data_IF_741122002556
#
_entry.id   IF_741122002556
#
_cell.length_a   1.000
_cell.length_b   1.000
_cell.length_c   1.000
_cell.angle_alpha   90.00
_cell.angle_beta   90.00
_cell.angle_gamma   90.00
#
_symmetry.space_group_name_H-M   'P 1'
#
loop_
_entity.id
_entity.type
_entity.pdbx_description
1 polymer ?
#
# COMPACT_ATOMS: atom_id res chain seq x y z
N UNK A 1 15.08 -1.21 7.76
CA UNK A 1 14.08 -2.19 7.45
C UNK A 1 14.74 -2.77 6.94
N UNK A 2 14.34 -4.37 7.16
CA UNK A 2 14.56 -5.24 6.67
C UNK A 2 13.99 -5.91 5.27
N UNK A 3 12.46 -5.19 5.17
CA UNK A 3 11.57 -5.33 3.92
C UNK A 3 11.35 -3.86 3.74
N UNK A 4 10.65 -3.55 2.28
CA UNK A 4 9.77 -2.89 1.85
C UNK A 4 8.71 -3.25 0.96
N UNK A 5 7.55 -2.23 1.51
CA UNK A 5 6.60 -2.51 0.51
C UNK A 5 5.88 -1.22 -0.15
N UNK A 6 5.47 -1.12 -1.36
CA UNK A 6 4.92 -0.22 -2.20
C UNK A 6 3.99 -1.09 -3.07
N UNK A 7 2.79 0.19 -3.05
CA UNK A 7 1.74 -0.25 -4.67
C UNK A 7 2.04 0.59 -5.49
N UNK A 8 1.59 -0.59 -6.96
CA UNK A 8 1.72 -0.42 -8.05
C UNK A 8 0.37 0.85 -8.40
N UNK A 9 0.90 1.89 -8.82
CA UNK A 9 -0.26 3.07 -9.49
C UNK A 9 -0.42 2.48 -10.98
N UNK A 10 -1.63 2.37 -11.05
CA UNK A 10 -2.25 2.41 -12.32
C UNK A 10 -2.72 4.06 -12.82
N UNK A 11 -2.91 3.97 -13.78
CA UNK A 11 -2.75 5.54 -14.14
C UNK A 11 -3.68 6.61 -13.98
N UNK A 12 -2.72 7.83 -13.30
CA UNK A 12 -3.68 8.87 -12.52
C UNK A 12 -4.25 9.14 -13.83
N UNK A 13 -5.55 10.19 -13.65
CA UNK A 13 -6.47 10.57 -14.34
C UNK A 13 -5.55 11.96 -15.09
N UNK A 14 -4.41 12.69 -14.48
CA UNK A 14 -3.47 13.18 -14.46
C UNK A 14 -2.02 12.86 -15.30
N UNK A 15 -2.16 13.19 -16.32
CA UNK A 15 -0.40 12.66 -16.51
C UNK A 15 0.57 13.12 -16.46
N UNK A 16 0.55 14.35 -15.34
CA UNK A 16 1.98 14.72 -14.85
C UNK A 16 2.03 14.18 -13.69
N UNK A 17 1.22 14.70 -12.93
CA UNK A 17 0.91 13.76 -11.85
C UNK A 17 1.30 12.08 -11.57
N UNK A 18 1.21 11.61 -12.94
CA UNK A 18 1.29 10.33 -12.67
C UNK A 18 2.55 9.96 -13.33
N UNK A 19 3.42 10.95 -13.89
CA UNK A 19 5.06 10.87 -14.40
C UNK A 19 5.41 11.01 -12.90
N UNK A 20 5.37 12.71 -12.27
CA UNK A 20 5.68 12.81 -11.29
C UNK A 20 5.46 11.86 -10.16
N UNK A 21 4.98 11.02 -9.72
CA UNK A 21 4.63 9.63 -9.06
C UNK A 21 6.21 8.96 -9.63
N UNK A 22 5.61 8.72 -10.58
CA UNK A 22 6.65 7.60 -11.65
C UNK A 22 7.86 8.07 -11.02
N UNK A 23 8.18 9.17 -10.94
CA UNK A 23 9.92 9.42 -11.28
C UNK A 23 10.14 9.06 -9.41
N UNK A 24 8.66 9.68 -8.50
CA UNK A 24 9.30 9.51 -6.81
C UNK A 24 10.09 8.24 -6.81
N UNK A 25 8.87 6.91 -7.35
CA UNK A 25 8.47 6.16 -6.86
C UNK A 25 10.21 5.36 -7.81
N UNK A 26 10.88 5.58 -8.75
CA UNK A 26 11.87 5.38 -8.87
C UNK A 26 12.83 5.66 -8.58
N UNK A 27 13.07 6.67 -7.59
CA UNK A 27 14.33 7.21 -6.90
C UNK A 27 14.16 6.43 -5.61
N UNK A 28 13.02 6.21 -4.72
CA UNK A 28 12.71 5.30 -3.57
C UNK A 28 13.30 3.72 -4.13
N UNK A 29 12.98 3.40 -5.24
CA UNK A 29 13.53 2.13 -5.76
C UNK A 29 14.30 1.85 -5.66
N UNK A 30 15.19 2.77 -6.15
CA UNK A 30 16.71 2.83 -6.29
C UNK A 30 17.70 3.26 -5.17
N UNK A 31 17.06 3.94 -4.30
CA UNK A 31 17.75 4.04 -2.81
C UNK A 31 17.55 2.32 -2.09
N UNK A 32 16.06 2.04 -2.01
CA UNK A 32 16.20 0.67 -1.89
C UNK A 32 17.08 -0.46 -2.14
N UNK A 33 17.12 -0.81 -3.51
CA UNK A 33 18.03 -1.35 -4.69
C UNK A 33 19.77 -0.91 -3.45
N UNK A 34 20.19 0.13 -3.71
CA UNK A 34 21.56 0.56 -2.94
C UNK A 34 21.85 0.08 -1.72
N UNK A 35 20.30 0.18 -0.88
CA UNK A 35 20.70 -0.34 0.53
C UNK A 35 20.14 -1.81 1.02
N UNK A 36 20.19 -2.63 -0.46
CA UNK A 36 19.86 -3.95 -0.52
C UNK A 36 18.76 -4.35 0.47
N UNK A 37 17.52 -3.68 0.26
CA UNK A 37 16.34 -3.85 0.83
C UNK A 37 15.26 -4.32 -0.02
N UNK A 38 14.72 -5.31 -0.03
CA UNK A 38 14.29 -6.14 -0.95
C UNK A 38 12.68 -5.15 -0.90
N UNK A 39 12.12 -5.38 -2.03
CA UNK A 39 10.76 -4.70 -2.30
C UNK A 39 9.59 -5.33 -2.85
N UNK A 40 8.46 -5.42 -2.21
CA UNK A 40 7.40 -6.03 -2.64
C UNK A 40 6.74 -5.34 -3.06
N UNK A 41 5.88 -5.52 -4.29
CA UNK A 41 4.68 -4.68 -4.83
C UNK A 41 3.53 -5.16 -5.29
N UNK A 42 2.33 -4.42 -4.71
CA UNK A 42 1.16 -5.00 -4.32
C UNK A 42 0.20 -3.90 -5.34
N UNK A 43 -0.49 -4.38 -5.89
CA UNK A 43 -1.27 -3.67 -6.57
C UNK A 43 -2.82 -3.12 -5.84
N UNK A 44 -3.68 -2.06 -5.95
CA UNK A 44 -4.82 -1.74 -5.15
C UNK A 44 -5.48 -2.47 -5.10
N UNK A 45 -5.74 -3.23 -6.04
CA UNK A 45 -6.89 -4.81 -5.98
C UNK A 45 -6.30 -5.59 -5.00
N UNK A 46 -5.15 -6.05 -4.89
CA UNK A 46 -4.96 -7.05 -4.23
C UNK A 46 -4.38 -6.29 -2.48
N UNK A 47 -4.54 -5.27 -2.27
CA UNK A 47 -4.42 -4.63 -1.19
C UNK A 47 -5.88 -4.59 -0.36
N UNK A 48 -6.77 -3.98 -1.31
CA UNK A 48 -8.73 -4.18 -1.03
C UNK A 48 -8.70 -5.95 -0.45
N UNK A 49 -8.31 -7.17 -1.22
CA UNK A 49 -8.69 -8.32 -1.52
C UNK A 49 -8.20 -8.84 0.06
N UNK A 50 -6.65 -8.33 0.33
CA UNK A 50 -6.16 -8.66 1.60
C UNK A 50 -6.73 -8.70 2.89
N UNK A 51 -7.10 -7.11 2.79
CA UNK A 51 -7.25 -6.41 3.72
C UNK A 51 -8.69 -6.60 4.19
N UNK A 52 -9.93 -6.72 3.33
CA UNK A 52 -11.48 -6.84 3.04
C UNK A 52 -11.88 -8.25 2.55
N UNK A 53 -11.40 -8.63 1.83
CA UNK A 53 -11.45 -9.67 1.14
C UNK A 53 -12.45 -9.83 0.06
N UNK A 54 -12.61 -8.55 -0.74
CA UNK A 54 -13.12 -8.14 -1.73
C UNK A 54 -12.32 -7.08 -2.62
N UNK A 55 -12.36 -6.93 -3.87
CA UNK A 55 -11.48 -5.87 -4.47
C UNK A 55 -12.57 -4.81 -4.67
N UNK A 56 -14.05 -4.62 -5.09
CA UNK A 56 -14.96 -3.76 -4.64
C UNK A 56 -15.71 -3.33 -3.30
N UNK A 57 -14.23 -3.36 -2.30
CA UNK A 57 -14.52 -2.31 -1.27
C UNK A 57 -13.60 -1.05 -1.52
N UNK A 58 -14.89 0.21 -0.91
CA UNK A 58 -14.31 1.13 -1.08
C UNK A 58 -13.70 2.03 0.06
N UNK A 59 -12.90 3.36 -0.05
CA UNK A 59 -12.03 3.60 0.85
C UNK A 59 -12.25 3.29 2.09
N UNK A 60 -13.65 3.96 2.20
CA UNK A 60 -14.07 4.06 3.52
C UNK A 60 -14.29 2.54 4.46
N UNK A 61 -14.35 1.90 3.47
CA UNK A 61 -14.03 0.35 4.32
C UNK A 61 -13.38 -0.26 4.45
N UNK A 62 -12.23 -0.33 3.35
CA UNK A 62 -10.55 0.16 3.63
C UNK A 62 -10.10 0.37 5.09
N UNK A 63 -10.54 1.03 5.49
CA UNK A 63 -10.05 2.34 6.40
C UNK A 63 -10.65 1.79 7.74
N UNK A 64 -12.22 1.34 7.89
CA UNK A 64 -12.53 0.25 8.79
C UNK A 64 -12.30 -0.72 8.91
N UNK A 65 -11.80 -1.56 8.39
CA UNK A 65 -10.85 -2.37 8.20
C UNK A 65 -9.65 -2.83 9.00
N UNK A 66 -8.97 -1.24 8.23
CA UNK A 66 -7.69 -1.56 8.82
C UNK A 66 -7.69 -0.87 10.64
N UNK A 67 -8.50 0.04 11.14
CA UNK A 67 -9.05 0.56 12.30
C UNK A 67 -9.20 -0.74 13.00
N UNK A 68 -9.99 -2.02 12.49
CA UNK A 68 -10.51 -3.21 13.59
C UNK A 68 -9.14 -4.20 13.48
N UNK A 69 -8.64 -4.17 12.60
CA UNK A 69 -6.93 -5.32 12.45
C UNK A 69 -6.22 -4.28 13.23
N UNK A 70 -6.10 -2.89 13.41
CA UNK A 70 -4.99 -2.86 14.29
C UNK A 70 -5.83 -2.32 15.35
N UNK A 71 -6.79 -2.10 15.98
CA UNK A 71 -7.54 -1.46 17.03
C UNK A 71 -6.84 -0.43 17.12
N UNK A 72 -7.15 0.80 16.26
CA UNK A 72 -7.45 2.00 16.62
C UNK A 72 -8.72 2.50 17.02
N UNK A 73 -8.55 3.61 17.37
CA UNK A 73 -10.04 4.15 18.13
C UNK A 73 -10.56 4.77 16.79
N UNK A 74 -9.37 5.61 16.18
CA UNK A 74 -10.52 5.84 14.75
C UNK A 74 -9.47 5.14 13.48
N UNK A 75 -10.70 5.88 12.21
CA UNK A 75 -10.24 5.41 11.12
C UNK A 75 -9.05 5.97 11.19
N UNK A 76 -7.83 5.89 10.34
CA UNK A 76 -6.59 6.39 9.55
C UNK A 76 -6.86 7.56 8.69
N UNK A 77 -6.33 8.78 9.14
CA UNK A 77 -6.78 9.69 8.80
C UNK A 77 -5.55 10.33 8.37
N UNK A 78 -5.03 11.18 7.41
CA UNK A 78 -5.88 10.92 5.55
C UNK A 78 -5.83 9.86 5.44
N UNK A 79 -6.21 9.75 3.98
CA UNK A 79 -6.09 8.49 3.32
C UNK A 79 -5.24 8.09 2.57
N UNK A 80 -4.28 8.83 2.85
CA UNK A 80 -2.72 8.45 2.27
C UNK A 80 -1.96 7.06 4.10
N UNK A 81 -2.50 8.01 5.05
CA UNK A 81 -2.18 6.98 5.82
C UNK A 81 -3.32 5.31 5.85
N UNK A 82 -4.22 5.44 5.50
CA UNK A 82 -4.84 4.10 5.73
C UNK A 82 -4.33 3.60 4.48
N UNK A 83 -4.14 3.98 3.17
CA UNK A 83 -3.32 3.40 2.09
C UNK A 83 -2.08 3.06 2.72
N UNK A 84 -1.01 3.56 3.24
CA UNK A 84 -0.16 2.61 3.72
C UNK A 84 0.06 1.22 4.96
N UNK A 85 -1.02 1.75 5.65
CA UNK A 85 -1.12 1.02 6.57
C UNK A 85 -1.67 0.09 5.99
N UNK A 86 -2.89 -0.26 5.23
CA UNK A 86 -3.33 -1.31 3.77
C UNK A 86 -2.27 -1.95 3.47
N UNK A 87 -1.34 -1.25 2.83
CA UNK A 87 0.11 -1.76 2.30
C UNK A 87 0.30 -3.27 3.32
N UNK A 88 0.96 -2.53 4.18
CA UNK A 88 1.83 -2.95 5.60
C UNK A 88 1.16 -4.98 5.66
N UNK A 89 0.11 -3.91 5.97
CA UNK A 89 -1.18 -5.05 6.65
C UNK A 89 -1.28 -6.41 5.37
N UNK A 90 -1.38 -6.28 4.06
CA UNK A 90 -1.39 -7.09 2.76
C UNK A 90 0.48 -7.83 3.22
N UNK A 91 1.26 -6.98 3.38
CA UNK A 91 2.80 -7.38 3.13
C UNK A 91 2.85 -8.51 4.40
N UNK A 92 2.43 -8.23 5.51
CA UNK A 92 2.51 -8.67 6.89
C UNK A 92 1.72 -10.24 6.38
N UNK A 93 0.32 -10.39 5.73
CA UNK A 93 -0.32 -11.29 5.35
C UNK A 93 0.11 -12.67 4.83
N UNK A 94 0.49 -11.67 3.54
CA UNK A 94 1.49 -12.54 2.83
C UNK A 94 2.68 -13.39 3.28
N UNK A 95 3.44 -12.97 3.68
CA UNK A 95 4.63 -13.41 4.48
C UNK A 95 4.22 -14.48 5.66
N UNK A 96 3.32 -14.30 6.36
CA UNK A 96 2.77 -15.44 7.21
C UNK A 96 1.93 -17.00 6.54
N UNK A 97 1.60 -16.70 5.65
CA UNK A 97 1.12 -17.21 4.32
C UNK A 97 2.17 -18.10 3.51
N UNK A 98 3.05 -18.11 3.23
CA UNK A 98 4.29 -18.07 2.23
C UNK A 98 5.24 -19.78 3.17
#
# INVERSE_FOLDING_TARGET
PTEAEMETLFFARNTTSALAVAEAKGVVNLCLVQQAIPIFMYSPNQIKCAVTGTKSADKDTVARYVQLLLNLKQPPRPDHAADALAGAITHFHSTLSA
#
